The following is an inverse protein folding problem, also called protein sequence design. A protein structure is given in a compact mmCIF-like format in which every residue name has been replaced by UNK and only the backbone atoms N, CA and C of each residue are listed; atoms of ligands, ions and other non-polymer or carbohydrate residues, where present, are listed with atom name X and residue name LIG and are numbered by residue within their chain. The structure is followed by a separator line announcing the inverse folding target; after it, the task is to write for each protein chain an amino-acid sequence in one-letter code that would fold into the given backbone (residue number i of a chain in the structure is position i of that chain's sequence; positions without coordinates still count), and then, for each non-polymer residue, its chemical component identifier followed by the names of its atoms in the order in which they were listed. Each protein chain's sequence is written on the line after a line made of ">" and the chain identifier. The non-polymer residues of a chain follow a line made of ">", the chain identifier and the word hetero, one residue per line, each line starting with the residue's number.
data_IF_706594407111
#
_entry.id   IF_706594407111
#
_cell.length_a   1.000
_cell.length_b   1.000
_cell.length_c   1.000
_cell.angle_alpha   90.00
_cell.angle_beta   90.00
_cell.angle_gamma   90.00
#
_symmetry.space_group_name_H-M   'P 1'
#
loop_
_entity.id
_entity.type
_entity.pdbx_description
1 polymer ?
#
# COMPACT_ATOMS: atom_id res chain seq x y z
N UNK A 1 24.84 8.39 10.45
CA UNK A 1 24.66 9.47 11.31
C UNK A 1 23.96 9.80 11.95
N UNK A 2 23.77 9.42 13.14
CA UNK A 2 22.26 9.47 14.13
C UNK A 2 21.80 10.75 14.68
N UNK A 3 20.40 10.80 14.31
CA UNK A 3 19.35 11.66 14.58
C UNK A 3 18.59 11.58 15.78
N UNK A 4 18.32 10.52 16.67
CA UNK A 4 18.14 10.22 17.79
C UNK A 4 17.19 9.21 17.90
N UNK A 5 16.46 8.65 19.52
CA UNK A 5 15.19 8.16 18.85
C UNK A 5 15.17 6.71 18.00
N UNK A 6 16.56 5.78 18.02
CA UNK A 6 16.62 5.20 16.85
C UNK A 6 16.43 5.58 15.31
N UNK A 7 16.26 7.11 15.01
CA UNK A 7 16.45 7.02 13.25
C UNK A 7 18.04 7.47 13.08
N UNK A 8 18.29 7.06 12.24
CA UNK A 8 19.87 7.24 11.57
C UNK A 8 19.60 7.37 9.71
N UNK A 9 20.52 8.05 9.16
CA UNK A 9 20.86 7.62 7.74
C UNK A 9 21.66 6.69 7.51
N UNK A 10 21.43 5.20 6.91
CA UNK A 10 21.96 4.42 6.37
C UNK A 10 22.36 4.45 4.97
N UNK A 11 24.04 4.31 4.72
CA UNK A 11 24.21 5.06 3.05
C UNK A 11 24.86 3.59 2.65
N UNK A 12 24.54 2.92 1.92
CA UNK A 12 25.18 1.94 0.99
C UNK A 12 26.72 2.08 0.32
N UNK A 13 27.58 1.41 -0.01
CA UNK A 13 29.00 1.68 -0.91
C UNK A 13 28.58 2.29 -2.02
N UNK A 14 27.27 2.09 -3.05
CA UNK A 14 27.00 2.48 -3.95
C UNK A 14 26.47 3.64 -3.85
N UNK A 15 26.35 4.31 -2.62
CA UNK A 15 26.29 6.25 -2.29
C UNK A 15 24.61 5.77 -2.15
N UNK A 16 23.49 5.01 -2.26
CA UNK A 16 21.76 4.80 -2.18
C UNK A 16 22.06 5.32 -0.69
N UNK A 17 21.05 6.24 0.08
CA UNK A 17 21.01 6.76 1.04
C UNK A 17 19.16 6.33 1.52
N UNK A 18 19.29 6.04 2.85
CA UNK A 18 18.04 5.32 3.34
C UNK A 18 17.63 5.99 4.81
N UNK A 19 17.05 6.58 5.21
CA UNK A 19 16.32 6.63 6.53
C UNK A 19 15.76 5.72 7.36
N UNK A 20 16.31 5.24 7.74
CA UNK A 20 16.30 3.81 8.75
C UNK A 20 16.01 3.95 10.46
N UNK A 21 14.90 3.07 10.77
CA UNK A 21 14.63 2.93 12.21
C UNK A 21 14.64 1.86 12.84
N UNK A 22 15.78 2.40 13.77
CA UNK A 22 16.38 0.83 14.59
C UNK A 22 15.85 1.19 16.29
N UNK A 23 14.88 -0.35 16.00
CA UNK A 23 13.65 -0.85 16.91
C UNK A 23 13.98 -2.18 17.92
N UNK A 24 13.40 -2.52 18.87
CA UNK A 24 13.20 -3.66 19.48
C UNK A 24 11.30 -4.01 19.51
N UNK A 25 11.28 -5.14 19.36
CA UNK A 25 9.92 -5.76 19.42
C UNK A 25 9.94 -7.71 19.76
N UNK A 26 9.07 -7.17 20.74
CA UNK A 26 8.94 -8.67 21.58
C UNK A 26 10.83 -9.46 21.51
N UNK A 27 11.47 -8.30 22.38
CA UNK A 27 12.91 -8.99 22.36
C UNK A 27 13.86 -8.84 21.44
N UNK A 28 13.34 -9.15 20.05
CA UNK A 28 14.31 -9.02 18.90
C UNK A 28 14.27 -7.18 18.60
N UNK A 29 15.66 -7.30 18.02
CA UNK A 29 16.05 -6.44 17.24
C UNK A 29 15.47 -6.39 15.67
N UNK A 30 14.83 -5.24 15.15
CA UNK A 30 14.46 -4.89 14.00
C UNK A 30 14.62 -3.86 13.52
N UNK A 31 14.51 -3.35 12.10
CA UNK A 31 14.69 -2.41 11.63
C UNK A 31 13.81 -1.73 10.42
N UNK A 32 13.38 -0.95 10.69
CA UNK A 32 12.36 -0.48 9.62
C UNK A 32 12.73 1.07 8.58
N UNK A 33 12.47 0.58 7.05
CA UNK A 33 12.76 1.72 6.44
C UNK A 33 11.75 3.18 6.65
N UNK A 34 11.87 4.61 6.39
CA UNK A 34 11.07 5.38 6.58
C UNK A 34 11.05 6.64 5.36
N UNK A 35 12.17 6.12 4.32
CA UNK A 35 11.94 6.26 2.96
C UNK A 35 13.76 6.59 2.88
N UNK A 36 13.53 7.19 1.41
CA UNK A 36 14.93 7.41 0.77
C UNK A 36 15.42 8.99 0.53
N UNK A 37 17.22 9.02 0.77
CA UNK A 37 17.14 10.80 0.89
C UNK A 37 17.82 11.06 -0.55
N UNK A 38 17.22 11.92 -1.63
CA UNK A 38 16.94 13.25 -1.07
C UNK A 38 15.14 13.05 -0.81
N UNK A 39 14.58 12.31 -1.58
CA UNK A 39 12.90 12.43 -2.05
C UNK A 39 12.40 12.29 -0.18
N UNK A 40 12.75 11.91 0.41
CA UNK A 40 11.81 12.03 2.46
C UNK A 40 13.18 12.80 2.91
N UNK A 41 12.69 14.22 2.95
CA UNK A 41 13.74 15.24 4.01
C UNK A 41 13.78 14.57 5.36
N UNK A 42 14.59 14.80 6.23
CA UNK A 42 14.51 14.74 7.45
C UNK A 42 13.09 14.76 8.26
N UNK A 43 12.53 16.19 8.06
CA UNK A 43 11.26 16.85 8.88
C UNK A 43 10.49 15.31 8.61
N UNK A 44 9.95 15.01 7.40
CA UNK A 44 9.54 13.62 7.12
C UNK A 44 9.93 12.37 7.99
N UNK A 45 10.86 12.49 7.92
CA UNK A 45 11.88 10.68 8.51
C UNK A 45 12.07 10.67 9.56
N UNK A 46 11.59 12.07 10.65
CA UNK A 46 11.26 12.39 12.02
C UNK A 46 9.35 12.28 12.39
N UNK A 47 8.66 12.54 11.41
CA UNK A 47 7.40 12.57 11.92
C UNK A 47 7.17 10.79 11.73
N UNK A 48 7.55 10.40 10.38
CA UNK A 48 7.31 8.83 10.30
C UNK A 48 7.75 7.88 11.46
N UNK A 49 9.10 8.49 11.99
CA UNK A 49 9.48 7.51 13.39
C UNK A 49 8.44 7.99 14.63
N UNK A 50 8.07 9.04 14.78
CA UNK A 50 7.25 9.36 15.61
C UNK A 50 5.92 8.24 15.81
N UNK A 51 5.33 8.44 15.01
CA UNK A 51 4.63 7.28 14.20
C UNK A 51 4.93 6.00 14.49
N UNK A 52 5.75 5.70 14.18
CA UNK A 52 6.35 4.03 14.45
C UNK A 52 6.42 3.72 15.92
N UNK A 53 7.22 4.95 16.75
CA UNK A 53 6.90 4.70 18.06
C UNK A 53 5.67 4.54 18.64
N UNK A 54 4.75 5.34 18.23
CA UNK A 54 3.89 4.85 19.10
C UNK A 54 2.97 4.02 18.63
N UNK A 55 3.29 3.18 18.19
CA UNK A 55 2.56 1.63 17.35
C UNK A 55 3.65 0.95 18.03
N UNK A 56 4.83 0.87 18.62
CA UNK A 56 5.72 -0.02 19.57
C UNK A 56 5.62 0.33 21.05
N UNK A 57 4.79 1.16 21.41
CA UNK A 57 5.04 1.49 22.72
C UNK A 57 3.41 1.03 22.95
N UNK A 58 2.82 0.81 21.80
CA UNK A 58 1.01 0.03 22.00
C UNK A 58 2.05 -1.67 21.50
N UNK A 59 3.03 -2.07 22.05
CA UNK A 59 3.21 -3.42 21.58
C UNK A 59 3.26 -3.83 20.10
N UNK A 60 2.74 -2.87 19.15
CA UNK A 60 2.66 -3.69 18.12
C UNK A 60 4.09 -3.78 16.79
N UNK A 61 3.78 -4.04 15.78
CA UNK A 61 5.08 -4.08 14.93
C UNK A 61 4.77 -3.02 13.88
N UNK A 62 5.31 -2.27 13.61
CA UNK A 62 5.01 -0.80 12.78
C UNK A 62 5.42 -1.66 11.19
N UNK A 63 6.33 -2.93 11.22
CA UNK A 63 6.58 -3.26 9.89
C UNK A 63 5.47 -4.09 9.56
N UNK A 64 4.88 -4.98 10.60
CA UNK A 64 3.26 -5.90 10.39
C UNK A 64 2.29 -4.56 10.22
N UNK A 65 2.73 -3.93 10.66
CA UNK A 65 1.50 -2.90 10.26
C UNK A 65 1.65 -2.56 9.19
N UNK A 66 2.22 -2.39 8.63
CA UNK A 66 2.72 -1.58 6.73
C UNK A 66 1.98 -2.77 5.90
N UNK A 67 2.96 -3.92 6.63
CA UNK A 67 2.53 -5.02 5.48
C UNK A 67 0.79 -5.27 5.17
N UNK A 68 -0.06 -4.85 6.63
CA UNK A 68 -1.23 -5.52 6.82
C UNK A 68 -2.21 -4.13 5.77
N UNK A 69 -1.58 -3.19 6.33
CA UNK A 69 -2.32 -2.16 5.18
C UNK A 69 -1.84 -2.19 3.67
N UNK A 70 -0.60 -2.48 2.91
CA UNK A 70 -0.43 -2.77 2.05
C UNK A 70 -1.23 -4.00 1.55
N UNK A 71 -1.67 -5.17 2.10
CA UNK A 71 -2.78 -6.44 1.62
C UNK A 71 -4.17 -5.75 1.54
N UNK A 72 -4.35 -4.87 2.69
CA UNK A 72 -5.97 -4.01 2.90
C UNK A 72 -6.29 -3.37 1.22
N UNK A 73 -5.22 -2.72 1.40
CA UNK A 73 -4.93 -1.88 -0.15
C UNK A 73 -5.25 -2.56 -1.08
N UNK A 74 -4.45 -3.57 -1.43
CA UNK A 74 -4.45 -4.59 -2.61
C UNK A 74 -5.71 -5.34 -2.37
N UNK A 75 -6.35 -5.97 -0.95
CA UNK A 75 -7.28 -6.49 -1.30
C UNK A 75 -8.56 -5.91 -1.82
N UNK A 76 -8.84 -4.53 -0.76
CA UNK A 76 -9.87 -3.58 -1.66
C UNK A 76 -9.36 -3.32 -2.89
N UNK A 77 -8.78 -3.18 -3.73
CA UNK A 77 -8.31 -2.90 -5.04
C UNK A 77 -8.94 -3.97 -5.93
N UNK A 78 -8.27 -5.38 -5.60
CA UNK A 78 -8.97 -6.57 -5.73
C UNK A 78 -10.56 -6.36 -5.80
N UNK A 79 -11.21 -6.24 -4.44
CA UNK A 79 -12.36 -6.03 -4.61
C UNK A 79 -13.48 -4.98 -4.59
N UNK A 80 -13.12 -4.56 -6.30
CA UNK A 80 -14.07 -3.24 -5.97
C UNK A 80 -14.74 -3.68 -7.21
N UNK A 81 -16.11 -2.62 -7.62
CA UNK A 81 -16.86 -2.70 -8.62
C UNK A 81 -16.36 -3.05 -10.56
N UNK A 82 -15.29 -2.53 -10.36
CA UNK A 82 -14.66 -2.62 -11.84
C UNK A 82 -14.00 -4.19 -11.54
N UNK A 83 -13.09 -4.09 -10.97
CA UNK A 83 -12.54 -5.19 -10.60
C UNK A 83 -13.14 -6.97 -10.58
N UNK A 84 -14.08 -6.98 -10.50
CA UNK A 84 -15.36 -8.36 -10.14
C UNK A 84 -16.00 -8.07 -11.58
N UNK A 85 -16.42 -6.53 -12.32
CA UNK A 85 -17.50 -6.45 -12.99
C UNK A 85 -16.44 -6.93 -14.43
N UNK A 86 -15.23 -7.00 -14.22
CA UNK A 86 -14.27 -7.65 -15.31
C UNK A 86 -14.16 -9.02 -15.56
N UNK A 87 -14.15 -9.51 -14.59
CA UNK A 87 -13.99 -11.13 -14.17
C UNK A 87 -15.71 -11.37 -14.55
N UNK A 88 -16.31 -10.53 -14.31
CA UNK A 88 -17.93 -11.23 -14.27
C UNK A 88 -17.96 -11.15 -16.24
N UNK A 89 -17.06 -10.13 -16.91
CA UNK A 89 -17.47 -10.10 -17.95
C UNK A 89 -16.84 -11.09 -18.96
N UNK A 90 -15.63 -11.85 -18.28
CA UNK A 90 -14.62 -13.01 -18.53
C UNK A 90 -15.63 -13.98 -18.61
N UNK A 91 -15.92 -14.23 -17.69
CA UNK A 91 -16.83 -15.21 -17.61
C UNK A 91 -18.17 -15.66 -18.05
N UNK A 92 -19.21 -14.61 -19.13
CA UNK A 92 -19.54 -14.54 -19.30
C UNK A 92 -19.35 -14.14 -21.38
N UNK A 93 -18.06 -13.94 -21.31
CA UNK A 93 -17.58 -13.86 -22.67
C UNK A 93 -17.93 -15.34 -23.43
N UNK A 94 -18.48 -15.96 -22.83
CA UNK A 94 -18.80 -17.99 -23.42
C UNK A 94 -20.27 -17.81 -23.70
N UNK A 95 -21.07 -17.20 -23.17
CA UNK A 95 -22.40 -17.06 -22.88
C UNK A 95 -23.24 -16.52 -24.31
N UNK A 96 -21.89 -15.13 -24.74
CA UNK A 96 -22.60 -13.77 -25.18
C UNK A 96 -21.83 -13.83 -26.55
N UNK A 97 -22.50 -13.52 -27.69
CA UNK A 97 -22.25 -12.85 -28.86
C UNK A 97 -21.05 -11.55 -29.05
N UNK A 98 -20.08 -11.59 -29.36
CA UNK A 98 -18.91 -10.58 -29.61
C UNK A 98 -19.87 -8.95 -29.61
N UNK A 99 -20.81 -8.92 -30.06
CA UNK A 99 -21.22 -7.77 -30.35
C UNK A 99 -21.91 -7.35 -28.90
N UNK A 100 -22.77 -8.24 -28.14
CA UNK A 100 -23.21 -8.09 -26.98
C UNK A 100 -21.66 -7.91 -25.84
N UNK A 101 -20.79 -8.63 -25.69
CA UNK A 101 -19.83 -8.42 -25.04
C UNK A 101 -19.35 -6.97 -25.20
N UNK A 102 -18.83 -6.35 -26.47
CA UNK A 102 -18.46 -5.10 -26.43
C UNK A 102 -19.57 -3.96 -26.19
N UNK A 103 -20.92 -4.43 -25.73
CA UNK A 103 -22.04 -3.43 -25.53
C UNK A 103 -21.58 -3.24 -24.07
N UNK A 104 -21.99 -4.56 -23.49
CA UNK A 104 -21.75 -4.58 -21.75
C UNK A 104 -20.55 -4.26 -21.27
N UNK A 105 -19.17 -4.41 -21.91
CA UNK A 105 -17.98 -3.84 -21.60
C UNK A 105 -18.07 -2.34 -21.86
N UNK A 106 -18.82 -1.66 -22.81
CA UNK A 106 -18.92 0.01 -23.29
C UNK A 106 -19.86 0.61 -22.07
N UNK A 107 -20.58 -0.51 -21.47
CA UNK A 107 -21.64 0.55 -20.72
C UNK A 107 -20.74 0.32 -19.22
N UNK A 108 -20.42 -0.86 -18.91
CA UNK A 108 -19.95 -0.48 -17.17
C UNK A 108 -18.62 0.53 -17.68
N UNK A 109 -18.03 0.26 -18.77
CA UNK A 109 -16.46 1.45 -18.82
C UNK A 109 -16.82 2.95 -18.76
N UNK A 110 -18.22 2.99 -19.65
CA UNK A 110 -18.17 4.68 -19.86
C UNK A 110 -19.45 5.10 -19.00
N UNK A 111 -20.06 4.09 -17.79
CA UNK A 111 -21.43 4.46 -16.97
C UNK A 111 -21.07 4.02 -15.66
N UNK A 112 -20.23 3.23 -15.73
CA UNK A 112 -20.41 2.88 -14.20
C UNK A 112 -18.77 2.75 -13.58
N UNK A 113 -17.87 2.50 -14.44
CA UNK A 113 -16.67 2.41 -13.89
C UNK A 113 -15.75 3.95 -13.49
N UNK A 114 -16.19 5.27 -14.19
CA UNK A 114 -15.75 6.63 -13.95
C UNK A 114 -16.21 6.89 -12.11
N UNK A 115 -17.79 6.22 -12.01
CA UNK A 115 -18.52 6.35 -11.05
C UNK A 115 -18.57 5.89 -9.83
N UNK A 116 -18.34 4.39 -9.96
CA UNK A 116 -18.38 3.82 -8.98
C UNK A 116 -17.78 2.52 -8.94
N UNK A 117 -16.70 2.88 -9.73
CA UNK A 117 -15.50 0.87 -10.07
C UNK A 117 -14.46 1.49 -9.02
N UNK A 118 -14.24 2.12 -8.43
CA UNK A 118 -12.72 2.05 -7.78
C UNK A 118 -13.34 1.69 -6.06
N UNK A 119 -15.36 2.04 -6.30
CA UNK A 119 -15.55 1.65 -4.77
C UNK A 119 -15.07 0.02 -4.55
N UNK A 120 -15.52 -0.41 -2.93
CA UNK A 120 -15.62 -1.74 -2.81
C UNK A 120 -16.75 -2.17 -2.60
N UNK A 121 -16.96 -3.43 -2.89
CA UNK A 121 -18.38 -3.84 -3.45
C UNK A 121 -18.94 -4.43 -2.10
N UNK A 122 -18.10 -4.43 -0.88
CA UNK A 122 -18.67 -4.55 0.57
C UNK A 122 -19.33 -3.48 1.18
N UNK A 123 -19.47 -2.53 0.08
CA UNK A 123 -20.30 -0.91 0.77
C UNK A 123 -21.52 -1.01 0.02
#
# INVERSE_FOLDING_TARGET
>A
MFDGGGLYLEIAPSGGKWWRLKYRHIGKEKRLSLGTYPETQLKIAREKRDEARKLIAQGMDPSAERKAEALRARILGANTFEAVALEWLELKRHDWTEKNEIKERGRLVNHCFPWIGKLPITE
#
